data_IF_539451766718
#
_entry.id   IF_539451766718
#
_cell.length_a   1.000
_cell.length_b   1.000
_cell.length_c   1.000
_cell.angle_alpha   90.00
_cell.angle_beta   90.00
_cell.angle_gamma   90.00
#
_symmetry.space_group_name_H-M   'P 1'
#
loop_
_entity.id
_entity.type
_entity.pdbx_description
1 polymer ?
#
# COMPACT_ATOMS: atom_id res chain seq x y z
N UNK A 1 -16.93 -14.96 -18.43
CA UNK A 1 -17.95 -14.39 -17.48
C UNK A 1 -17.39 -13.78 -16.62
N UNK A 2 -18.09 -12.40 -16.61
CA UNK A 2 -17.66 -11.24 -15.89
C UNK A 2 -18.32 -11.66 -14.14
N UNK A 3 -17.28 -11.32 -13.73
CA UNK A 3 -17.60 -11.42 -12.62
C UNK A 3 -18.45 -10.33 -11.80
N UNK A 4 -19.54 -10.60 -11.40
CA UNK A 4 -20.43 -9.52 -11.09
C UNK A 4 -19.67 -8.95 -9.66
N UNK A 5 -19.31 -7.48 -9.62
CA UNK A 5 -18.71 -7.56 -8.21
C UNK A 5 -19.75 -6.49 -7.23
N UNK A 6 -21.11 -6.65 -8.04
CA UNK A 6 -22.32 -5.62 -8.14
C UNK A 6 -22.87 -6.75 -6.58
N UNK A 7 -22.38 -8.07 -6.45
CA UNK A 7 -23.11 -8.92 -5.23
C UNK A 7 -22.48 -8.22 -3.93
N UNK A 8 -23.21 -7.61 -3.24
CA UNK A 8 -22.58 -6.67 -2.09
C UNK A 8 -22.52 -7.94 -1.63
N UNK A 9 -21.28 -8.12 -0.47
CA UNK A 9 -20.94 -9.13 0.39
C UNK A 9 -22.31 -9.14 1.56
N UNK A 10 -22.79 -9.96 1.77
CA UNK A 10 -24.02 -10.15 3.25
C UNK A 10 -22.89 -9.46 3.98
N UNK A 11 -23.78 -8.24 4.79
CA UNK A 11 -22.52 -8.01 5.69
C UNK A 11 -22.79 -9.27 6.78
N UNK A 12 -20.91 -9.75 6.82
CA UNK A 12 -21.25 -10.55 8.48
C UNK A 12 -22.15 -10.35 9.59
N UNK A 13 -22.99 -11.15 10.04
CA UNK A 13 -23.92 -11.10 11.40
C UNK A 13 -22.66 -10.56 12.66
N UNK A 14 -23.42 -9.77 13.13
CA UNK A 14 -22.61 -8.92 14.28
C UNK A 14 -22.35 -9.84 15.38
N UNK A 15 -23.13 -10.96 15.31
CA UNK A 15 -23.57 -12.03 17.03
C UNK A 15 -21.91 -12.73 16.02
N UNK A 16 -21.44 -13.02 15.03
CA UNK A 16 -20.52 -14.06 14.66
C UNK A 16 -19.11 -13.14 15.06
N UNK A 17 -19.15 -12.16 14.80
CA UNK A 17 -18.05 -11.04 15.23
C UNK A 17 -17.77 -10.69 16.85
N UNK A 18 -18.82 -10.78 17.52
CA UNK A 18 -18.66 -10.72 18.50
C UNK A 18 -18.42 -11.96 19.48
N UNK A 19 -18.72 -13.48 18.93
CA UNK A 19 -17.87 -14.67 18.96
C UNK A 19 -16.74 -15.05 18.64
N UNK A 20 -15.95 -14.13 17.52
CA UNK A 20 -14.70 -14.37 17.00
C UNK A 20 -13.98 -13.45 17.89
N UNK A 21 -14.47 -12.03 18.64
CA UNK A 21 -13.87 -11.45 19.46
C UNK A 21 -13.74 -11.77 20.84
N UNK A 22 -14.96 -12.97 21.46
CA UNK A 22 -15.29 -13.49 22.52
C UNK A 22 -13.55 -14.48 22.51
N UNK A 23 -13.67 -15.37 21.24
CA UNK A 23 -12.36 -16.37 21.51
C UNK A 23 -11.10 -15.52 21.62
N UNK A 24 -10.71 -14.76 20.76
CA UNK A 24 -9.75 -13.39 20.58
C UNK A 24 -9.25 -12.97 21.84
N UNK A 25 -10.01 -12.58 22.66
CA UNK A 25 -10.12 -11.97 24.16
C UNK A 25 -9.65 -13.26 25.05
N UNK A 26 -10.35 -14.60 24.89
CA UNK A 26 -9.52 -15.89 26.11
C UNK A 26 -8.69 -15.66 25.31
N UNK A 27 -7.83 -15.37 24.86
CA UNK A 27 -6.30 -15.82 24.17
C UNK A 27 -6.26 -17.45 23.14
N UNK A 28 -7.34 -17.56 23.14
CA UNK A 28 -7.15 -18.89 21.90
C UNK A 28 -6.34 -18.38 20.60
N UNK A 29 -5.84 -19.19 20.19
CA UNK A 29 -4.98 -19.35 18.71
C UNK A 29 -5.93 -19.75 17.70
N UNK A 30 -5.59 -19.37 16.68
CA UNK A 30 -6.50 -18.55 15.47
C UNK A 30 -6.99 -20.61 14.91
N UNK A 31 -6.09 -21.95 14.74
CA UNK A 31 -6.87 -23.04 14.95
C UNK A 31 -7.84 -23.09 16.06
N UNK A 32 -7.97 -23.07 17.24
CA UNK A 32 -8.85 -23.15 18.19
C UNK A 32 -9.88 -22.25 18.16
N UNK A 33 -9.85 -20.80 17.72
CA UNK A 33 -10.63 -20.01 17.43
C UNK A 33 -11.78 -20.54 16.44
N UNK A 34 -11.09 -20.51 15.18
CA UNK A 34 -11.65 -21.36 13.93
C UNK A 34 -12.28 -22.71 14.29
N UNK A 35 -12.52 -23.31 15.18
CA UNK A 35 -13.16 -24.83 15.84
C UNK A 35 -14.20 -24.30 16.56
N UNK A 36 -13.71 -23.39 17.31
CA UNK A 36 -14.66 -22.81 18.46
C UNK A 36 -15.87 -21.94 17.92
N UNK A 37 -15.63 -21.15 17.15
CA UNK A 37 -16.34 -20.64 16.04
C UNK A 37 -17.42 -21.34 14.77
N UNK A 38 -17.18 -22.24 14.61
CA UNK A 38 -17.62 -23.62 13.76
C UNK A 38 -18.61 -24.10 15.21
N UNK A 39 -17.76 -24.12 15.90
CA UNK A 39 -19.26 -25.60 16.62
C UNK A 39 -20.10 -24.23 17.07
N UNK A 40 -19.98 -23.03 17.39
CA UNK A 40 -20.98 -22.43 17.64
C UNK A 40 -22.16 -21.98 16.90
N UNK A 41 -21.51 -21.71 15.07
CA UNK A 41 -22.42 -21.72 14.34
C UNK A 41 -23.16 -22.91 13.70
N UNK A 42 -24.36 -23.11 14.45
CA UNK A 42 -25.32 -23.87 13.52
C UNK A 42 -25.30 -23.55 12.35
N UNK A 43 -25.29 -25.06 11.57
CA UNK A 43 -25.42 -24.94 9.98
C UNK A 43 -26.87 -24.07 9.39
N UNK A 44 -26.69 -23.75 8.23
CA UNK A 44 -25.86 -23.75 7.28
C UNK A 44 -24.66 -22.01 7.49
N UNK A 45 -23.77 -22.35 8.13
CA UNK A 45 -22.45 -21.74 8.13
C UNK A 45 -22.14 -21.26 6.58
N UNK A 46 -21.53 -19.99 6.85
CA UNK A 46 -20.41 -19.53 6.00
C UNK A 46 -18.99 -19.17 5.83
N UNK A 47 -18.63 -20.47 5.65
CA UNK A 47 -16.56 -20.44 5.86
C UNK A 47 -15.75 -19.30 5.13
N UNK A 48 -16.36 -18.40 3.66
CA UNK A 48 -16.12 -17.11 3.50
C UNK A 48 -16.12 -16.26 5.14
N UNK A 49 -17.22 -15.90 5.30
CA UNK A 49 -17.48 -15.44 6.49
C UNK A 49 -16.50 -15.82 7.72
N UNK A 50 -16.28 -17.19 8.09
CA UNK A 50 -15.57 -17.46 9.24
C UNK A 50 -13.91 -17.13 9.07
N UNK A 51 -13.97 -17.41 7.53
CA UNK A 51 -12.40 -17.06 7.54
C UNK A 51 -12.25 -15.44 7.50
N UNK A 52 -13.16 -14.70 7.05
CA UNK A 52 -12.88 -13.40 7.53
C UNK A 52 -12.75 -12.43 8.64
N UNK A 53 -13.70 -13.45 9.11
CA UNK A 53 -13.12 -13.04 11.50
C UNK A 53 -12.20 -13.61 11.53
N UNK A 54 -11.49 -14.84 11.19
CA UNK A 54 -10.19 -15.37 11.67
C UNK A 54 -9.17 -14.40 11.05
N UNK A 55 -9.00 -13.89 10.01
CA UNK A 55 -8.26 -13.58 9.04
C UNK A 55 -8.26 -11.81 9.74
N UNK A 56 -9.17 -11.61 10.08
CA UNK A 56 -9.19 -10.14 10.41
C UNK A 56 -8.97 -10.14 12.00
N UNK A 57 -9.16 -11.11 13.17
CA UNK A 57 -8.93 -10.88 14.10
C UNK A 57 -7.66 -11.52 14.83
N UNK A 58 -6.95 -12.30 13.66
CA UNK A 58 -5.78 -12.86 14.37
C UNK A 58 -4.67 -12.80 13.18
N UNK A 59 -5.05 -11.35 12.29
CA UNK A 59 -4.08 -10.71 11.09
C UNK A 59 -2.41 -10.75 11.20
N UNK A 60 -2.08 -10.56 12.60
CA UNK A 60 -0.76 -10.86 12.77
C UNK A 60 0.09 -12.21 12.46
N UNK A 61 -1.08 -13.65 12.79
CA UNK A 61 -0.63 -14.60 12.64
C UNK A 61 -0.20 -14.86 11.07
N UNK A 62 -1.55 -14.63 10.07
CA UNK A 62 -0.99 -14.66 9.18
C UNK A 62 -0.59 -13.62 7.63
N UNK A 63 -0.02 -12.16 8.23
CA UNK A 63 0.49 -11.38 7.62
C UNK A 63 2.14 -12.13 7.47
N UNK A 64 2.23 -12.16 6.65
CA UNK A 64 3.66 -12.80 6.14
C UNK A 64 3.94 -14.04 6.46
N UNK A 65 2.97 -14.98 7.01
CA UNK A 65 3.35 -16.15 7.57
C UNK A 65 4.04 -17.31 6.72
N UNK A 66 4.06 -17.02 5.37
CA UNK A 66 4.72 -17.95 4.47
C UNK A 66 5.98 -17.12 3.65
N UNK A 67 6.96 -17.13 4.00
CA UNK A 67 7.93 -16.33 3.14
C UNK A 67 7.88 -16.09 1.97
N UNK A 68 7.23 -17.38 1.19
CA UNK A 68 7.26 -17.36 -0.32
C UNK A 68 6.27 -16.38 -1.06
N UNK A 69 5.05 -16.47 -0.21
CA UNK A 69 4.07 -15.50 -0.77
C UNK A 69 3.97 -13.95 -0.61
N UNK A 70 5.30 -13.69 0.21
CA UNK A 70 5.69 -12.39 0.16
C UNK A 70 5.07 -11.58 1.55
N UNK A 71 4.92 -10.43 1.47
CA UNK A 71 4.36 -9.27 2.79
C UNK A 71 3.02 -9.34 2.43
N UNK A 72 2.37 -10.03 2.59
CA UNK A 72 0.54 -10.03 2.61
C UNK A 72 -0.05 -11.14 3.47
N UNK A 73 -1.12 -11.36 3.37
CA UNK A 73 -2.17 -12.43 4.24
C UNK A 73 -1.96 -13.72 3.60
N UNK A 74 -1.34 -14.71 4.38
CA UNK A 74 -1.13 -15.80 4.06
C UNK A 74 -2.27 -16.50 3.28
N UNK A 75 -2.94 -16.85 2.02
CA UNK A 75 -4.02 -17.47 1.93
C UNK A 75 -3.91 -18.82 1.90
N UNK A 76 -2.30 -19.80 2.06
CA UNK A 76 -2.03 -21.07 1.79
C UNK A 76 -2.23 -21.56 3.59
N UNK A 77 -1.78 -20.45 4.49
CA UNK A 77 -1.48 -20.83 6.35
C UNK A 77 -2.84 -20.73 6.85
N UNK A 78 -4.18 -19.45 6.13
CA UNK A 78 -5.53 -19.56 6.88
C UNK A 78 -6.36 -20.87 6.17
N UNK A 79 -6.16 -21.16 4.34
CA UNK A 79 -6.88 -22.84 4.34
C UNK A 79 -6.38 -24.03 4.68
N UNK A 80 -5.06 -23.71 5.59
CA UNK A 80 -4.73 -25.22 6.41
C UNK A 80 -4.89 -25.14 7.78
N UNK A 81 -5.18 -23.84 8.09
CA UNK A 81 -5.85 -23.92 9.78
C UNK A 81 -7.18 -24.44 9.76
N UNK A 82 -7.77 -23.33 8.36
CA UNK A 82 -9.52 -23.96 8.08
C UNK A 82 -9.81 -25.28 8.08
N UNK A 83 -8.79 -26.07 7.21
CA UNK A 83 -9.21 -27.49 6.73
C UNK A 83 -8.42 -27.90 7.95
N UNK A 84 -7.86 -27.97 8.74
CA UNK A 84 -7.03 -28.92 9.62
C UNK A 84 -8.61 -28.90 11.44
N UNK A 85 -8.93 -27.71 11.16
CA UNK A 85 -9.83 -27.53 12.84
C UNK A 85 -10.91 -27.92 12.22
N UNK A 86 -11.98 -27.65 11.01
CA UNK A 86 -13.21 -28.40 11.19
C UNK A 86 -12.89 -29.04 9.90
N UNK A 87 -12.07 -29.89 9.15
CA UNK A 87 -12.50 -31.03 8.15
C UNK A 87 -13.33 -30.76 6.90
N UNK A 88 -13.33 -29.21 6.34
CA UNK A 88 -13.49 -28.83 5.12
C UNK A 88 -12.15 -29.34 3.59
N UNK A 89 -12.73 -29.63 3.13
CA UNK A 89 -11.40 -30.10 1.95
C UNK A 89 -10.61 -28.94 1.70
N UNK A 90 -9.12 -28.79 1.50
CA UNK A 90 -8.62 -27.93 1.03
C UNK A 90 -8.85 -26.86 -0.50
N UNK A 91 -9.29 -27.68 -1.20
CA UNK A 91 -9.86 -26.69 -2.34
C UNK A 91 -11.27 -25.83 -1.59
N UNK A 92 -12.17 -25.85 -0.97
CA UNK A 92 -13.14 -25.10 -0.21
C UNK A 92 -12.37 -24.09 0.36
N UNK A 93 -11.41 -24.60 1.64
CA UNK A 93 -10.89 -23.53 2.53
C UNK A 93 -9.72 -22.16 1.60
N UNK A 94 -8.93 -22.76 0.28
CA UNK A 94 -8.51 -22.14 0.02
C UNK A 94 -9.83 -20.88 -0.99
N UNK A 95 -11.04 -21.46 -1.28
CA UNK A 95 -11.43 -20.44 -2.04
C UNK A 95 -11.79 -18.89 -0.51
N UNK A 96 -12.61 -19.50 0.11
CA UNK A 96 -12.52 -19.15 1.92
C UNK A 96 -11.78 -18.28 1.89
N UNK A 97 -10.25 -18.47 2.24
CA UNK A 97 -9.14 -17.69 2.29
C UNK A 97 -9.12 -16.95 1.39
N UNK A 98 -8.85 -16.73 0.23
CA UNK A 98 -8.77 -15.71 -0.90
C UNK A 98 -9.79 -15.23 -0.67
N UNK A 99 -11.66 -15.22 -0.94
CA UNK A 99 -12.36 -14.25 0.01
C UNK A 99 -12.07 -13.20 0.88
N UNK A 100 -11.54 -13.99 1.93
CA UNK A 100 -11.56 -13.05 3.17
C UNK A 100 -10.46 -12.47 2.95
N UNK A 101 -9.08 -12.58 2.24
CA UNK A 101 -8.26 -11.35 1.89
C UNK A 101 -8.21 -10.88 0.52
N UNK A 102 -9.45 -11.25 0.22
CA UNK A 102 -9.71 -9.83 -1.13
C UNK A 102 -10.05 -8.54 -1.06
N UNK A 103 -9.94 -8.35 0.82
CA UNK A 103 -10.28 -7.06 0.95
C UNK A 103 -9.79 -6.84 2.29
N UNK A 104 -9.38 -5.78 2.86
CA UNK A 104 -8.63 -5.60 4.09
C UNK A 104 -9.64 -5.30 5.27
N UNK A 105 -9.67 -6.35 6.46
CA UNK A 105 -10.09 -5.84 7.26
C UNK A 105 -9.67 -5.16 8.43
N UNK A 106 -10.26 -4.28 9.29
CA UNK A 106 -9.73 -3.38 10.25
C UNK A 106 -9.25 -2.14 9.74
N UNK A 107 -8.03 -0.98 10.54
CA UNK A 107 -7.34 0.22 9.94
C UNK A 107 -7.27 0.03 8.58
N UNK A 108 -8.12 0.68 8.07
CA UNK A 108 -7.47 0.47 6.59
C UNK A 108 -6.99 2.29 6.20
N UNK A 109 -5.81 1.83 5.42
CA UNK A 109 -5.49 3.36 4.56
C UNK A 109 -5.30 3.06 2.95
N UNK A 110 -6.07 4.48 2.54
CA UNK A 110 -5.99 4.24 1.27
C UNK A 110 -4.70 4.75 0.70
N UNK A 111 -4.74 3.74 -0.89
CA UNK A 111 -3.78 3.40 -1.27
C UNK A 111 -4.11 5.30 -2.42
N UNK A 112 -5.26 5.47 -2.66
CA UNK A 112 -5.59 6.40 -3.55
C UNK A 112 -7.14 6.86 -2.99
N UNK A 113 -7.61 8.04 -3.57
CA UNK A 113 -9.03 8.16 -3.46
C UNK A 113 -10.10 7.25 -3.56
N UNK A 114 -9.56 6.41 -5.01
CA UNK A 114 -10.61 5.58 -5.00
C UNK A 114 -10.53 4.31 -4.35
N UNK A 115 -9.40 3.94 -4.13
CA UNK A 115 -9.56 2.77 -2.92
C UNK A 115 -10.67 2.25 -1.92
N UNK A 116 -11.24 1.38 -2.38
CA UNK A 116 -12.22 1.02 -1.38
C UNK A 116 -11.98 0.40 -0.60
N UNK A 117 -10.75 -0.87 -0.17
CA UNK A 117 -10.50 -1.65 0.61
C UNK A 117 -10.29 -3.18 -0.17
N UNK A 118 -10.40 -2.96 -1.36
CA UNK A 118 -9.81 -4.27 -1.79
C UNK A 118 -8.53 -4.32 -2.60
N UNK A 119 -8.12 -5.74 -2.08
CA UNK A 119 -6.75 -5.95 -2.09
C UNK A 119 -6.59 -6.96 -3.34
N UNK A 120 -5.61 -7.29 -4.02
CA UNK A 120 -4.69 -6.05 -3.91
C UNK A 120 -5.29 -5.07 -4.15
N UNK A 121 -4.30 -3.24 -4.13
CA UNK A 121 -5.12 -2.06 -4.16
C UNK A 121 -4.91 -2.00 -5.70
N UNK A 122 -5.67 -1.19 -6.17
CA UNK A 122 -5.86 -1.01 -7.42
C UNK A 122 -5.39 0.71 -7.96
N UNK A 123 -5.10 1.28 -9.06
CA UNK A 123 -4.11 2.47 -9.70
C UNK A 123 -3.14 2.72 -8.92
N UNK A 124 -2.85 3.83 -8.55
CA UNK A 124 -1.75 4.69 -8.15
C UNK A 124 -1.56 4.28 -7.02
N UNK A 125 -0.30 3.58 -6.58
CA UNK A 125 0.18 3.22 -5.24
C UNK A 125 0.19 4.02 -3.92
N UNK A 126 1.22 5.29 -4.29
CA UNK A 126 2.31 6.25 -4.33
C UNK A 126 1.29 7.42 -4.07
N UNK A 127 -0.52 7.57 -4.45
CA UNK A 127 -1.10 9.09 -3.93
C UNK A 127 -2.42 8.66 -3.27
N UNK A 128 -1.86 8.15 -1.48
CA UNK A 128 -2.02 7.73 -0.73
C UNK A 128 -3.05 9.31 0.22
N UNK A 129 -4.34 9.52 0.06
CA UNK A 129 -4.93 10.98 0.70
C UNK A 129 -4.71 11.05 2.40
N UNK A 130 -4.15 9.33 3.10
CA UNK A 130 -4.33 8.94 4.18
C UNK A 130 -3.18 9.48 4.68
N UNK A 131 -1.99 10.31 4.08
CA UNK A 131 -0.88 10.62 4.54
C UNK A 131 -0.79 11.97 4.34
N UNK A 132 -0.64 13.20 5.37
CA UNK A 132 -0.53 13.98 5.16
C UNK A 132 0.44 14.92 5.88
N UNK A 133 0.94 15.96 5.46
CA UNK A 133 1.58 17.15 5.50
C UNK A 133 1.11 17.95 5.69
N UNK A 134 1.55 19.18 6.90
CA UNK A 134 1.02 20.23 7.15
C UNK A 134 1.80 21.12 7.14
N UNK A 135 2.63 21.70 6.61
CA UNK A 135 3.86 23.12 7.07
C UNK A 135 4.49 23.22 8.18
N UNK A 136 3.95 24.08 9.01
CA UNK A 136 4.54 24.86 10.05
C UNK A 136 3.03 24.94 10.80
N UNK A 137 1.93 24.50 10.60
CA UNK A 137 0.80 25.06 11.55
C UNK A 137 0.40 23.16 12.62
N UNK A 138 0.38 23.19 13.24
CA UNK A 138 -0.56 22.01 13.69
C UNK A 138 -2.09 21.92 13.12
N UNK A 139 -2.45 20.67 13.16
CA UNK A 139 -4.17 20.46 12.99
C UNK A 139 -5.01 19.86 13.78
N UNK A 140 -5.89 19.72 13.97
CA UNK A 140 -6.99 18.97 15.14
C UNK A 140 -7.05 17.91 14.06
N UNK A 141 -7.47 16.59 15.07
CA UNK A 141 -8.29 15.39 14.42
C UNK A 141 -9.25 15.79 13.70
N UNK A 142 -10.48 16.46 14.34
CA UNK A 142 -11.70 16.83 13.96
C UNK A 142 -11.28 17.75 12.53
N UNK A 143 -10.51 18.51 11.95
CA UNK A 143 -10.32 18.93 10.83
C UNK A 143 -9.57 18.23 9.70
N UNK A 144 -9.00 17.11 10.25
CA UNK A 144 -8.70 15.85 9.64
C UNK A 144 -9.20 15.35 9.38
N UNK A 145 -10.30 14.91 10.00
CA UNK A 145 -11.65 13.69 9.63
C UNK A 145 -12.32 14.59 8.79
N UNK A 146 -12.61 15.89 8.78
CA UNK A 146 -13.82 16.49 8.23
C UNK A 146 -13.22 16.64 6.52
N UNK A 147 -11.92 16.89 6.29
CA UNK A 147 -11.31 17.05 4.78
C UNK A 147 -10.94 15.88 4.72
N UNK A 148 -11.71 14.52 4.60
CA UNK A 148 -11.48 13.21 4.36
C UNK A 148 -10.69 13.24 2.79
N UNK A 149 -11.52 13.74 2.00
CA UNK A 149 -10.81 13.52 0.58
C UNK A 149 -10.10 14.71 0.23
N UNK A 150 -9.61 15.87 1.03
CA UNK A 150 -8.28 16.47 0.70
C UNK A 150 -6.27 15.43 1.54
N UNK A 151 -5.85 15.54 -0.17
CA UNK A 151 -4.70 14.73 0.04
C UNK A 151 -4.04 15.42 0.76
N UNK A 152 -3.60 16.75 0.31
CA UNK A 152 -2.10 17.62 0.97
C UNK A 152 -2.66 19.29 1.17
N UNK A 153 -1.73 19.38 2.49
CA UNK A 153 -1.77 20.57 2.90
C UNK A 153 -0.20 20.89 2.67
N UNK A 154 -0.23 21.37 1.62
CA UNK A 154 1.34 21.36 1.17
C UNK A 154 2.57 21.04 1.50
N UNK A 155 4.06 20.26 2.12
CA UNK A 155 5.01 20.58 2.63
C UNK A 155 5.97 22.55 2.63
N UNK A 156 6.34 22.72 3.91
CA UNK A 156 7.13 23.94 3.68
C UNK A 156 8.90 23.05 3.90
N UNK A 157 9.56 23.60 2.90
CA UNK A 157 10.96 23.08 2.80
C UNK A 157 11.18 23.94 3.77
N UNK A 158 12.89 23.28 4.10
CA UNK A 158 13.56 23.94 5.64
C UNK A 158 13.28 24.11 6.78
N UNK A 159 11.75 23.69 7.27
CA UNK A 159 10.82 23.33 8.55
C UNK A 159 10.76 22.13 8.65
N UNK A 160 10.88 22.19 9.99
CA UNK A 160 10.02 20.65 10.54
C UNK A 160 8.20 21.21 10.12
N UNK A 161 8.18 20.48 9.60
CA UNK A 161 6.67 19.94 9.02
C UNK A 161 5.76 19.28 9.83
N UNK A 162 4.63 19.21 10.65
CA UNK A 162 3.91 18.82 11.06
C UNK A 162 3.17 17.38 10.09
N UNK A 163 3.01 16.32 9.95
CA UNK A 163 2.61 15.32 9.39
C UNK A 163 1.92 14.39 10.15
N UNK A 164 0.64 13.82 9.67
CA UNK A 164 -0.66 12.60 10.13
C UNK A 164 -0.89 11.58 9.18
N UNK A 165 -1.17 10.82 10.04
CA UNK A 165 -2.10 9.52 9.44
C UNK A 165 -3.15 9.38 9.69
N UNK A 166 -4.44 9.13 9.10
CA UNK A 166 -5.53 8.62 8.54
C UNK A 166 -5.69 7.36 9.01
N UNK A 167 -7.07 6.64 9.05
CA UNK A 167 -7.38 5.19 8.67
C UNK A 167 -8.54 5.03 9.31
N UNK A 168 -9.57 4.04 8.39
CA UNK A 168 -11.16 4.09 8.87
C UNK A 168 -10.56 2.63 9.54
N UNK A 169 -11.58 2.43 10.29
CA UNK A 169 -12.20 1.10 10.28
C UNK A 169 -13.22 0.29 9.80
N UNK A 170 -12.75 -0.66 8.80
CA UNK A 170 -13.44 -0.71 7.39
C UNK A 170 -13.49 -2.59 7.26
N UNK A 171 -14.44 -2.73 6.60
CA UNK A 171 -15.02 -4.27 7.30
C UNK A 171 -14.85 -5.27 7.94
N UNK A 172 -14.39 -4.64 9.20
CA UNK A 172 -14.66 -5.24 9.83
C UNK A 172 -15.85 -5.12 11.20
N UNK A 173 -16.15 -6.44 11.79
CA UNK A 173 -17.42 -5.71 12.46
C UNK A 173 -17.49 -5.50 13.87
N UNK A 174 -15.84 -5.28 14.63
CA UNK A 174 -15.44 -5.63 16.00
C UNK A 174 -15.18 -3.81 16.27
N UNK A 175 -15.03 -3.78 17.17
CA UNK A 175 -14.62 -2.10 18.01
C UNK A 175 -13.56 -2.66 18.09
N UNK A 176 -12.17 -1.60 17.39
CA UNK A 176 -11.01 -1.16 17.58
C UNK A 176 -10.71 -0.45 18.83
N UNK A 177 -9.82 -1.25 19.45
CA UNK A 177 -9.28 -0.23 21.24
C UNK A 177 -8.37 0.22 21.60
N UNK A 178 -7.22 -0.66 20.31
CA UNK A 178 -6.01 0.40 20.51
C UNK A 178 -5.32 0.53 19.20
N UNK A 179 -6.29 1.41 18.47
CA UNK A 179 -5.35 1.71 17.26
C UNK A 179 -4.98 3.17 16.84
N UNK A 180 -3.58 2.78 16.52
CA UNK A 180 -2.08 3.57 16.27
C UNK A 180 -1.60 3.73 14.88
N UNK A 181 -0.77 4.42 14.63
CA UNK A 181 -0.33 4.62 13.45
C UNK A 181 1.56 5.31 14.10
N UNK A 182 2.26 4.81 12.39
CA UNK A 182 3.52 5.09 12.73
C UNK A 182 3.90 5.88 11.33
N UNK A 183 4.76 6.85 11.18
CA UNK A 183 5.07 7.34 10.00
C UNK A 183 6.68 7.26 9.54
N UNK A 184 6.99 7.10 8.37
CA UNK A 184 7.90 7.00 8.19
C UNK A 184 8.17 8.13 6.75
N UNK A 185 9.33 7.76 6.35
CA UNK A 185 9.81 9.20 5.62
C UNK A 185 11.23 8.13 4.35
N UNK A 186 11.07 8.35 3.17
CA UNK A 186 12.21 7.80 2.46
C UNK A 186 12.41 8.73 1.18
N UNK A 187 13.22 8.58 0.60
CA UNK A 187 14.34 9.16 -0.55
C UNK A 187 12.90 9.24 -1.59
N UNK A 188 13.33 9.80 -2.48
CA UNK A 188 12.11 9.99 -3.95
C UNK A 188 12.77 8.63 -4.76
N UNK A 189 11.25 8.04 -4.94
CA UNK A 189 11.91 7.12 -5.71
C UNK A 189 10.77 5.63 -6.02
N UNK A 190 11.38 4.73 -6.26
CA UNK A 190 10.14 3.18 -6.09
C UNK A 190 10.43 2.82 -5.37
N UNK A 191 9.29 2.47 -4.24
CA UNK A 191 9.33 1.04 -3.05
C UNK A 191 10.88 0.72 -2.97
N UNK A 192 11.68 2.05 -2.10
CA UNK A 192 12.55 1.53 -1.71
C UNK A 192 12.19 0.67 -0.28
N UNK A 193 13.14 -0.57 0.22
CA UNK A 193 12.92 -1.18 1.01
C UNK A 193 12.71 -0.80 2.60
N UNK A 194 11.54 -1.33 3.09
CA UNK A 194 11.40 -0.75 4.72
C UNK A 194 12.59 -0.71 5.39
N UNK A 195 13.75 -1.35 5.29
CA UNK A 195 14.97 -1.37 6.12
C UNK A 195 15.66 0.42 5.41
N UNK A 196 15.27 0.50 4.42
CA UNK A 196 15.49 2.24 4.02
C UNK A 196 15.52 3.51 4.44
N UNK A 197 14.30 2.67 5.31
CA UNK A 197 13.13 4.32 5.81
C UNK A 197 13.52 4.38 7.01
N UNK A 198 12.70 5.83 6.77
CA UNK A 198 13.51 6.41 8.04
C UNK A 198 12.42 7.23 9.65
N UNK A 199 12.03 6.37 10.23
CA UNK A 199 10.99 6.39 11.44
C UNK A 199 11.24 8.10 11.57
N UNK A 200 9.74 8.50 11.39
CA UNK A 200 9.51 10.03 11.38
C UNK A 200 8.78 9.69 13.28
N UNK A 201 9.41 10.28 13.88
CA UNK A 201 8.62 10.69 15.49
C UNK A 201 7.99 11.47 15.61
N UNK A 202 6.82 11.44 16.90
CA UNK A 202 5.96 12.40 17.52
C UNK A 202 6.50 14.06 17.30
N UNK A 203 5.83 15.11 16.76
CA UNK A 203 6.59 16.73 17.06
C UNK A 203 7.80 17.04 18.14
N UNK A 204 7.36 16.30 19.21
CA UNK A 204 8.65 16.51 20.45
C UNK A 204 9.18 15.68 20.25
N UNK A 205 9.47 14.86 19.09
CA UNK A 205 10.95 13.55 18.79
C UNK A 205 10.36 12.39 20.17
N UNK A 206 9.39 12.27 21.10
CA UNK A 206 9.66 11.11 22.05
C UNK A 206 8.65 10.26 21.71
N UNK A 207 7.76 10.45 20.36
CA UNK A 207 6.80 8.92 20.53
C UNK A 207 7.50 8.24 18.85
N UNK A 208 7.71 6.49 18.51
CA UNK A 208 7.38 6.23 17.18
C UNK A 208 5.83 6.14 16.79
N UNK A 209 5.22 6.24 17.67
CA UNK A 209 3.90 6.09 17.00
C UNK A 209 2.50 6.93 17.75
N UNK A 210 1.73 7.36 16.96
CA UNK A 210 1.04 8.37 17.89
C UNK A 210 -0.54 7.11 17.57
N UNK A 211 -0.99 7.34 18.80
CA UNK A 211 -2.85 6.77 19.06
C UNK A 211 -3.32 7.45 17.84
N UNK A 212 -4.47 6.50 17.11
CA UNK A 212 -5.45 7.39 16.00
C UNK A 212 -6.84 7.48 16.89
N UNK A 213 -7.49 8.62 16.69
CA UNK A 213 -8.30 8.84 17.51
C UNK A 213 -10.00 9.59 16.48
N UNK A 214 -11.37 8.85 16.82
CA UNK A 214 -12.04 9.61 16.25
C UNK A 214 -12.12 10.93 16.10
N UNK A 215 -13.35 11.57 15.03
CA UNK A 215 -13.71 12.81 15.03
C UNK A 215 -14.00 13.92 16.22
N UNK A 216 -14.45 13.01 17.52
CA UNK A 216 -14.65 13.80 18.68
C UNK A 216 -13.54 13.34 20.03
N UNK A 217 -12.20 12.98 19.31
CA UNK A 217 -11.06 12.65 19.99
C UNK A 217 -11.36 11.37 21.24
N UNK A 218 -12.25 10.27 20.92
CA UNK A 218 -12.22 8.80 21.00
C UNK A 218 -11.18 7.87 20.79
N UNK A 219 -10.50 7.20 21.98
CA UNK A 219 -9.55 5.79 21.63
C UNK A 219 -10.27 4.14 20.78
N UNK A 220 -11.37 4.50 21.35
CA UNK A 220 -11.81 3.26 20.31
C UNK A 220 -12.69 4.20 19.52
N UNK A 221 -12.49 2.88 18.27
CA UNK A 221 -13.22 3.11 16.65
C UNK A 221 -14.07 2.37 16.06
N UNK A 222 -15.28 1.88 16.48
CA UNK A 222 -16.46 1.81 16.11
C UNK A 222 -16.55 1.13 14.78
N UNK A 223 -17.13 0.13 14.16
CA UNK A 223 -17.12 -0.09 12.61
C UNK A 223 -17.43 1.12 11.79
N UNK A 224 -16.72 1.44 11.17
CA UNK A 224 -16.75 2.18 9.66
C UNK A 224 -16.14 3.90 10.21
N UNK A 225 -15.91 3.74 11.55
CA UNK A 225 -15.48 5.05 11.75
C UNK A 225 -14.12 5.89 11.27
N UNK A 226 -13.87 7.35 10.71
CA UNK A 226 -13.05 7.51 10.12
C UNK A 226 -12.01 8.26 11.45
N UNK A 227 -11.06 8.08 11.42
CA UNK A 227 -9.94 8.44 12.84
C UNK A 227 -8.62 9.22 12.01
N UNK A 228 -7.85 9.80 12.95
CA UNK A 228 -6.74 10.64 12.24
C UNK A 228 -5.51 10.35 13.43
N UNK A 229 -4.15 10.66 13.40
CA UNK A 229 -3.48 10.72 14.68
C UNK A 229 -3.77 11.97 15.37
N UNK A 230 -4.16 11.63 16.75
CA UNK A 230 -4.25 12.08 18.15
C UNK A 230 -3.13 13.04 18.10
N UNK A 231 -1.77 12.79 18.24
CA UNK A 231 -0.34 13.73 18.05
C UNK A 231 0.08 14.01 16.63
N UNK A 232 0.61 15.07 16.30
CA UNK A 232 1.08 15.49 14.84
C UNK A 232 2.96 14.36 15.27
N UNK A 233 3.40 14.39 13.80
CA UNK A 233 4.74 13.75 13.65
C UNK A 233 5.64 14.80 13.11
N UNK A 234 6.34 15.31 13.59
CA UNK A 234 7.35 16.02 12.91
C UNK A 234 8.47 15.55 11.57
N UNK A 235 8.57 15.82 10.90
CA UNK A 235 9.12 15.60 9.63
C UNK A 235 10.29 16.69 8.98
N UNK A 236 11.17 16.80 9.28
CA UNK A 236 12.65 17.48 8.28
C UNK A 236 13.08 16.61 7.26
N UNK A 237 12.52 17.64 6.33
CA UNK A 237 13.00 17.07 4.76
C UNK A 237 14.08 17.86 4.19
N UNK A 238 15.30 17.18 4.20
CA UNK A 238 16.81 17.35 4.25
C UNK A 238 16.97 17.73 2.44
N UNK A 239 16.69 19.24 2.77
CA UNK A 239 17.05 20.46 1.62
C UNK A 239 15.76 20.21 0.68
N UNK A 240 16.06 21.02 -0.42
CA UNK A 240 14.89 21.39 -1.58
C UNK A 240 14.71 19.48 -2.39
N UNK A 241 13.92 18.48 -2.33
CA UNK A 241 13.89 17.56 -3.19
C UNK A 241 12.44 16.83 -3.16
N UNK A 242 12.22 15.83 -3.63
CA UNK A 242 10.90 15.27 -3.64
C UNK A 242 11.32 13.82 -1.83
N UNK A 243 10.31 13.98 -1.53
CA UNK A 243 10.33 12.50 -0.23
C UNK A 243 8.82 11.69 -0.58
N UNK A 244 9.10 10.53 -0.41
CA UNK A 244 8.33 9.52 -0.09
C UNK A 244 8.24 9.52 1.27
N UNK A 245 6.25 9.81 2.25
CA UNK A 245 5.81 9.50 3.31
C UNK A 245 4.93 8.77 3.35
N UNK A 246 5.53 7.89 4.28
CA UNK A 246 4.58 6.30 3.98
C UNK A 246 3.89 6.73 5.67
N UNK A 247 2.79 6.45 6.29
CA UNK A 247 2.18 5.56 7.27
C UNK A 247 1.25 4.28 7.36
N UNK A 248 1.55 3.97 8.13
CA UNK A 248 1.30 2.09 8.54
C UNK A 248 0.25 2.41 9.71
N UNK A 249 -1.03 2.04 9.71
CA UNK A 249 -1.86 2.11 11.15
C UNK A 249 -1.98 0.49 11.16
N UNK A 250 -1.97 0.29 12.83
CA UNK A 250 -2.13 -1.29 13.78
C UNK A 250 -3.03 -0.77 14.66
N UNK A 251 -2.98 -1.90 15.15
CA UNK A 251 -4.52 -2.20 16.16
C UNK A 251 -3.83 -3.67 17.14
N UNK A 252 -4.58 -3.92 17.57
CA UNK A 252 -4.79 -5.17 18.91
C UNK A 252 -4.80 -6.56 17.57
N UNK A 253 -4.98 -6.32 16.61
CA UNK A 253 -4.91 -7.47 15.49
C UNK A 253 -3.91 -7.28 14.58
N UNK A 254 -3.55 -6.20 14.46
CA UNK A 254 -2.31 -5.96 12.92
C UNK A 254 -1.21 -5.45 13.56
N UNK A 255 -0.23 -5.16 14.01
CA UNK A 255 0.86 -4.55 14.46
C UNK A 255 1.60 -3.55 13.83
N UNK A 256 1.31 -3.93 12.04
CA UNK A 256 1.40 -3.30 11.27
C UNK A 256 2.91 -2.09 11.45
N UNK A 257 4.23 -3.41 11.91
CA UNK A 257 5.51 -2.82 11.76
C UNK A 257 5.96 -3.38 10.49
N UNK A 258 6.37 -2.30 9.48
CA UNK A 258 7.54 -2.78 8.74
C UNK A 258 8.35 -3.70 8.51
N UNK A 259 8.55 -4.96 7.87
CA UNK A 259 9.68 -5.53 8.81
C UNK A 259 10.66 -5.54 7.61
N UNK A 260 11.87 -5.90 7.62
CA UNK A 260 13.38 -5.56 7.31
C UNK A 260 13.31 -6.88 6.22
N UNK A 261 12.40 -7.53 5.61
CA UNK A 261 12.29 -8.42 4.45
C UNK A 261 12.32 -7.54 3.12
N UNK A 262 13.96 -8.26 2.99
CA UNK A 262 14.39 -8.12 1.82
C UNK A 262 13.94 -8.54 0.42
N UNK A 263 13.73 -8.05 -0.83
CA UNK A 263 13.19 -8.66 -2.40
C UNK A 263 12.53 -8.08 -3.15
N UNK A 264 12.55 -7.78 -4.40
CA UNK A 264 11.38 -7.35 -5.01
C UNK A 264 9.99 -7.86 -4.73
N UNK A 265 9.85 -8.84 -4.88
CA UNK A 265 8.91 -10.05 -4.47
C UNK A 265 7.77 -8.95 -3.15
N UNK A 266 8.73 -8.99 -2.20
CA UNK A 266 8.23 -8.33 -0.63
C UNK A 266 7.62 -7.30 -0.83
N UNK A 267 8.85 -5.98 -1.14
CA UNK A 267 8.34 -4.96 -1.34
C UNK A 267 6.80 -4.08 -2.47
N UNK A 268 6.65 -5.45 -3.69
CA UNK A 268 5.77 -5.56 -4.45
C UNK A 268 4.56 -5.85 -3.62
N UNK A 269 4.23 -6.84 -2.89
CA UNK A 269 4.06 -7.35 -2.17
C UNK A 269 2.70 -6.72 -0.82
N UNK A 270 4.20 -5.65 -0.38
CA UNK A 270 3.65 -4.82 0.81
C UNK A 270 2.53 -3.75 0.47
N UNK A 271 3.47 -3.23 -0.68
CA UNK A 271 2.58 -2.08 -1.22
C UNK A 271 1.10 -2.39 -1.72
N UNK A 272 1.18 -3.46 -2.74
CA UNK A 272 -0.40 -3.49 -2.95
C UNK A 272 -1.25 -4.20 -2.01
N UNK A 273 -0.73 -5.44 -1.34
CA UNK A 273 -1.30 -5.84 -0.28
C UNK A 273 -1.93 -5.54 0.68
N UNK A 274 -1.12 -4.42 1.53
CA UNK A 274 -1.16 -3.53 3.12
C UNK A 274 -2.10 -2.87 3.05
N UNK A 275 -3.23 -3.28 3.31
CA UNK A 275 -4.01 -2.74 3.46
C UNK A 275 -4.60 -1.55 4.82
N UNK A 276 -3.43 -1.63 6.11
CA UNK A 276 -3.51 -0.42 6.62
C UNK A 276 -2.05 -0.10 6.49
N UNK A 277 -1.43 0.17 5.55
CA UNK A 277 -0.53 1.54 4.81
C UNK A 277 -0.78 2.31 4.03
N UNK A 278 -0.09 3.69 3.65
CA UNK A 278 -0.58 4.36 2.69
C UNK A 278 1.16 4.84 2.18
N UNK A 279 0.92 5.39 1.13
CA UNK A 279 2.03 5.54 0.66
C UNK A 279 1.81 7.05 0.07
N UNK A 280 2.15 8.32 -0.14
CA UNK A 280 2.19 9.46 -0.50
C UNK A 280 3.67 10.24 -0.54
N UNK A 281 3.55 10.44 -2.11
CA UNK A 281 4.67 11.34 -2.92
C UNK A 281 4.83 12.82 -2.84
N UNK A 282 5.15 13.22 -2.15
CA UNK A 282 5.56 14.73 -1.90
C UNK A 282 6.63 15.84 -2.46
N UNK A 283 6.00 16.43 -3.54
CA UNK A 283 6.53 17.44 -4.66
C UNK A 283 7.25 18.76 -3.43
N UNK A 284 8.59 18.97 -4.25
CA UNK A 284 8.88 20.12 -3.74
C UNK A 284 9.75 20.99 -4.60
N UNK A 285 10.07 20.27 -6.26
CA UNK A 285 10.59 19.85 -6.94
C UNK A 285 10.36 21.44 -7.79
N UNK A 286 10.75 22.53 -8.07
CA UNK A 286 10.57 23.58 -9.04
C UNK A 286 11.18 23.67 -10.13
N UNK A 287 12.48 22.77 -10.61
CA UNK A 287 13.44 22.63 -11.37
C UNK A 287 12.90 22.07 -12.50
N UNK A 288 12.05 21.16 -13.21
CA UNK A 288 11.63 20.52 -14.32
C UNK A 288 12.96 18.88 -14.17
N UNK A 289 13.43 18.98 -13.27
CA UNK A 289 14.92 17.96 -13.39
C UNK A 289 14.59 17.27 -12.03
N UNK A 290 14.72 15.64 -11.75
CA UNK A 290 14.63 14.97 -10.78
C UNK A 290 15.32 13.71 -10.84
N UNK A 291 16.03 13.43 -9.73
CA UNK A 291 16.38 11.99 -9.01
C UNK A 291 15.70 10.99 -8.64
N UNK A 292 14.97 10.07 -9.06
CA UNK A 292 14.26 9.02 -8.41
C UNK A 292 15.40 7.86 -8.17
N UNK A 293 15.57 7.57 -6.95
CA UNK A 293 16.02 5.91 -6.53
C UNK A 293 14.78 5.12 -6.98
N UNK A 294 15.77 3.79 -7.39
CA UNK A 294 14.89 2.56 -7.44
C UNK A 294 15.99 1.42 -7.13
N UNK A 295 15.34 0.48 -6.59
CA UNK A 295 16.34 -0.69 -6.53
C UNK A 295 16.05 -2.20 -7.03
N UNK A 296 17.18 -3.19 -7.33
CA UNK A 296 16.81 -4.46 -7.38
C UNK A 296 17.30 -5.12 -6.22
N UNK A 297 16.35 -5.54 -5.18
CA UNK A 297 16.45 -5.98 -4.09
C UNK A 297 16.33 -7.43 -4.06
N UNK A 298 16.61 -8.26 -5.34
CA UNK A 298 17.26 -9.62 -5.59
C UNK A 298 18.38 -10.14 -5.59
N UNK A 299 18.64 -11.24 -5.33
CA UNK A 299 19.78 -11.95 -5.08
C UNK A 299 20.77 -12.39 -6.76
N UNK A 300 19.88 -12.23 -7.88
CA UNK A 300 20.02 -12.70 -9.28
C UNK A 300 19.83 -10.72 -10.31
N UNK A 301 19.99 -10.78 -11.00
CA UNK A 301 19.75 -9.61 -12.54
C UNK A 301 18.14 -9.88 -12.96
N UNK A 302 17.81 -8.62 -12.19
CA UNK A 302 16.53 -8.14 -12.76
C UNK A 302 15.98 -7.10 -13.54
N UNK A 303 14.67 -7.43 -14.33
CA UNK A 303 14.53 -6.35 -15.77
C UNK A 303 13.18 -5.27 -15.27
N UNK A 304 13.59 -4.34 -15.27
CA UNK A 304 12.58 -2.85 -15.06
C UNK A 304 12.43 -2.39 -16.18
N UNK A 305 11.30 -2.20 -16.20
CA UNK A 305 10.99 -0.76 -17.00
C UNK A 305 10.42 0.37 -16.38
N UNK A 306 10.69 1.57 -16.73
CA UNK A 306 10.77 3.14 -16.92
C UNK A 306 9.81 3.45 -17.55
N UNK A 307 8.21 4.29 -17.11
CA UNK A 307 7.62 4.74 -18.42
C UNK A 307 7.31 6.42 -17.75
N UNK A 308 7.92 7.16 -18.39
CA UNK A 308 7.21 8.45 -18.23
C UNK A 308 5.75 8.91 -19.12
N UNK A 309 4.86 9.04 -18.45
CA UNK A 309 3.41 9.03 -18.74
C UNK A 309 2.80 10.57 -18.84
N UNK A 310 3.33 11.76 -19.82
CA UNK A 310 3.20 12.60 -20.14
C UNK A 310 1.78 13.29 -20.23
N UNK A 311 1.17 14.18 -20.36
CA UNK A 311 -0.26 14.37 -20.20
C UNK A 311 -0.25 16.06 -20.35
N UNK A 312 -0.55 16.87 -21.31
CA UNK A 312 -0.97 18.11 -21.71
C UNK A 312 0.44 19.11 -21.50
N UNK A 313 1.35 18.41 -21.58
CA UNK A 313 2.49 19.12 -22.07
C UNK A 313 2.48 19.67 -23.52
N UNK A 314 3.49 21.19 -23.37
CA UNK A 314 3.01 21.96 -24.84
C UNK A 314 4.32 20.93 -25.66
N UNK A 315 3.92 21.07 -27.30
CA UNK A 315 4.26 20.23 -28.51
C UNK A 315 5.83 20.59 -28.07
N UNK A 316 6.53 19.66 -28.26
CA UNK A 316 7.88 19.56 -28.06
C UNK A 316 8.36 19.45 -26.85
N UNK A 317 7.96 19.74 -25.63
CA UNK A 317 8.53 19.36 -24.82
C UNK A 317 9.53 17.85 -24.44
N UNK A 318 10.46 18.45 -24.15
CA UNK A 318 11.52 17.43 -23.73
C UNK A 318 11.44 16.73 -22.87
N UNK A 319 11.04 14.88 -22.98
CA UNK A 319 11.12 13.93 -21.60
C UNK A 319 12.37 13.11 -21.65
N UNK A 320 13.33 13.00 -21.04
CA UNK A 320 14.41 11.73 -21.14
C UNK A 320 14.40 11.27 -19.62
N UNK A 321 14.77 10.04 -19.63
CA UNK A 321 15.08 9.04 -18.40
C UNK A 321 16.72 8.42 -18.69
N UNK A 322 17.27 8.74 -17.87
CA UNK A 322 18.96 8.42 -17.89
C UNK A 322 19.00 7.31 -16.39
N UNK A 323 20.24 6.60 -16.49
CA UNK A 323 20.72 5.34 -15.33
C UNK A 323 22.09 5.47 -15.94
N UNK A 324 23.09 5.95 -14.75
CA UNK A 324 24.52 6.00 -15.18
C UNK A 324 24.80 4.48 -15.18
N UNK A 325 25.17 4.32 -16.27
CA UNK A 325 26.26 2.92 -16.84
C UNK A 325 24.88 2.09 -17.38
N UNK A 326 24.03 2.06 -17.02
CA UNK A 326 23.04 0.97 -17.55
C UNK A 326 21.86 1.75 -18.69
N UNK A 327 21.39 2.92 -18.55
CA UNK A 327 20.69 3.70 -19.41
C UNK A 327 21.22 5.54 -19.94
N UNK A 328 21.38 5.32 -21.54
CA UNK A 328 21.91 6.83 -21.48
C UNK A 328 20.98 7.76 -21.59
N UNK A 329 21.03 8.46 -21.38
CA UNK A 329 19.75 9.75 -21.56
C UNK A 329 19.40 10.10 -22.98
N UNK A 330 18.21 10.02 -23.36
CA UNK A 330 17.57 10.49 -24.27
C UNK A 330 16.41 11.31 -24.29
N UNK A 331 16.48 12.82 -25.14
CA UNK A 331 15.69 13.62 -24.99
C UNK A 331 14.51 12.82 -25.97
N UNK A 332 13.20 12.89 -25.32
CA UNK A 332 12.16 12.43 -26.74
C UNK A 332 11.26 13.49 -26.46
N UNK A 333 11.29 14.46 -27.85
CA UNK A 333 10.19 15.35 -27.97
C UNK A 333 8.40 15.28 -27.57
N UNK A 334 7.54 15.42 -26.95
CA UNK A 334 6.02 15.51 -26.88
C UNK A 334 5.85 15.84 -27.88
N UNK A 335 4.82 14.95 -28.61
CA UNK A 335 4.41 16.07 -29.82
C UNK A 335 2.47 15.33 -29.40
N UNK A 336 2.11 14.70 -28.38
CA UNK A 336 0.49 14.49 -28.71
C UNK A 336 0.34 15.02 -26.65
N UNK A 337 -1.08 15.27 -26.86
CA UNK A 337 -1.79 15.81 -25.68
C UNK A 337 -1.18 14.22 -24.37
N UNK A 338 -1.18 12.85 -24.86
CA UNK A 338 -0.99 12.07 -23.78
C UNK A 338 0.47 11.69 -24.41
N UNK A 339 1.17 11.03 -24.04
CA UNK A 339 2.34 10.34 -24.86
C UNK A 339 3.40 9.68 -23.23
N UNK A 340 3.65 8.51 -23.85
CA UNK A 340 4.44 7.24 -23.03
C UNK A 340 5.92 7.23 -23.48
N UNK A 341 6.76 7.83 -23.30
CA UNK A 341 8.00 7.63 -23.23
C UNK A 341 8.73 6.47 -22.33
N UNK A 342 9.43 5.22 -22.43
CA UNK A 342 9.44 4.20 -22.08
C UNK A 342 10.96 3.43 -22.49
N UNK A 343 11.33 2.74 -21.18
CA UNK A 343 13.07 2.87 -21.18
C UNK A 343 13.04 1.39 -20.38
N UNK A 344 13.89 0.24 -21.11
CA UNK A 344 13.96 -1.09 -20.39
C UNK A 344 15.26 -1.16 -19.60
N UNK A 345 15.33 -1.50 -18.56
CA UNK A 345 16.96 -2.55 -18.20
C UNK A 345 17.16 -3.30 -17.63
N UNK A 346 18.29 -3.98 -17.14
CA UNK A 346 18.43 -5.23 -16.74
C UNK A 346 19.59 -4.31 -15.51
N UNK A 347 18.77 -4.35 -14.10
CA UNK A 347 19.82 -3.99 -12.83
C UNK A 347 20.37 -5.22 -12.17
N UNK A 348 21.76 -5.07 -11.91
CA UNK A 348 22.20 -6.19 -11.32
C UNK A 348 21.68 -6.90 -9.83
N UNK A 349 22.42 -7.98 -9.40
CA UNK A 349 21.95 -7.66 -8.34
C UNK A 349 22.30 -6.88 -7.06
N UNK A 350 21.11 -6.88 -6.36
CA UNK A 350 20.70 -6.48 -5.05
C UNK A 350 21.80 -4.48 -5.25
N UNK A 351 21.32 -3.95 -6.58
CA UNK A 351 21.66 -2.88 -7.07
C UNK A 351 20.83 -1.40 -6.50
N UNK A 352 21.55 -0.35 -6.00
CA UNK A 352 20.90 0.78 -5.46
C UNK A 352 20.92 1.69 -7.12
N UNK A 353 20.07 2.12 -7.44
CA UNK A 353 20.20 3.21 -8.99
C UNK A 353 19.92 4.29 -8.24
N UNK A 354 19.72 5.01 -9.62
CA UNK A 354 19.51 6.45 -9.83
C UNK A 354 19.26 6.59 -11.13
N UNK A 355 17.12 6.88 -11.44
CA UNK A 355 16.77 7.28 -12.33
C UNK A 355 16.97 8.82 -12.65
N UNK A 356 17.58 9.48 -13.42
CA UNK A 356 17.74 11.01 -13.68
C UNK A 356 16.60 11.08 -14.67
N UNK A 357 14.96 11.97 -14.50
CA UNK A 357 14.57 12.20 -15.15
C UNK A 357 14.66 13.46 -15.65
N UNK A 358 14.04 14.09 -16.54
CA UNK A 358 14.46 15.71 -17.17
C UNK A 358 12.82 15.78 -18.14
N UNK A 359 12.14 16.68 -17.72
CA UNK A 359 10.95 16.92 -18.28
C UNK A 359 10.09 18.37 -18.72
N UNK A 360 11.24 19.38 -18.36
CA UNK A 360 10.99 20.75 -18.25
C UNK A 360 10.43 21.25 -17.26
N UNK A 361 9.93 22.92 -17.39
CA UNK A 361 8.96 23.58 -16.57
C UNK A 361 7.80 22.71 -17.37
N UNK A 362 6.33 22.73 -16.20
CA UNK A 362 5.23 22.18 -16.91
C UNK A 362 4.28 23.53 -16.82
N UNK A 363 3.51 23.35 -17.82
CA UNK A 363 2.44 24.17 -18.27
C UNK A 363 1.22 24.04 -16.76
N UNK A 364 0.66 24.96 -16.66
CA UNK A 364 -0.76 24.89 -15.81
C UNK A 364 -1.66 23.61 -16.51
N UNK A 365 -2.27 22.54 -15.13
CA UNK A 365 -2.67 21.74 -15.35
C UNK A 365 -2.10 20.49 -16.46
N UNK A 366 -0.88 20.41 -16.80
CA UNK A 366 -0.29 19.22 -16.94
C UNK A 366 0.60 19.00 -16.06
N UNK A 367 0.86 17.46 -16.65
CA UNK A 367 1.16 16.41 -15.99
C UNK A 367 2.43 15.64 -16.11
N UNK A 368 3.24 14.88 -15.68
CA UNK A 368 4.24 13.83 -15.83
C UNK A 368 4.03 13.00 -14.74
N UNK A 369 3.73 11.65 -14.92
CA UNK A 369 4.05 10.59 -14.03
C UNK A 369 4.82 9.61 -14.41
N UNK A 370 5.97 9.21 -13.77
CA UNK A 370 6.80 8.30 -13.94
C UNK A 370 6.62 7.20 -13.26
N UNK A 371 6.43 5.88 -13.93
CA UNK A 371 6.45 4.48 -13.57
C UNK A 371 7.29 3.55 -13.26
N UNK A 372 7.61 2.75 -12.57
CA UNK A 372 8.19 1.54 -12.50
C UNK A 372 7.48 0.47 -12.56
N UNK A 373 7.63 -0.27 -13.51
CA UNK A 373 7.55 -1.95 -13.42
C UNK A 373 9.01 -2.83 -13.13
N UNK A 374 8.56 -4.00 -12.13
CA UNK A 374 8.98 -4.93 -12.39
C UNK A 374 8.91 -5.90 -13.60
N UNK A 375 9.80 -6.45 -14.40
CA UNK A 375 8.84 -7.39 -15.49
C UNK A 375 9.31 -8.38 -15.65
N UNK A 376 8.80 -9.50 -15.18
CA UNK A 376 9.12 -11.05 -14.83
C UNK A 376 8.47 -11.98 -16.69
N UNK A 377 9.63 -12.26 -17.35
CA UNK A 377 9.71 -12.93 -18.30
C UNK A 377 9.04 -14.59 -18.42
N UNK A 378 8.99 -14.83 -18.98
CA UNK A 378 8.15 -16.59 -18.92
C UNK A 378 9.08 -17.56 -18.21
N UNK A 379 8.77 -18.05 -17.58
CA UNK A 379 9.90 -18.69 -16.51
C UNK A 379 10.27 -18.65 -15.77
N UNK A 380 9.99 -17.10 -15.40
CA UNK A 380 10.84 -16.35 -14.06
C UNK A 380 10.14 -17.50 -12.53
N UNK A 381 10.33 -17.58 -11.87
CA UNK A 381 9.42 -18.57 -10.59
C UNK A 381 8.25 -17.27 -10.29
N UNK A 382 8.42 -16.43 -10.27
CA UNK A 382 7.08 -15.48 -9.68
C UNK A 382 6.00 -15.32 -11.12
N UNK A 383 6.45 -15.52 -11.65
CA UNK A 383 5.54 -15.17 -13.26
C UNK A 383 4.22 -15.55 -13.04
N UNK A 384 3.81 -17.04 -12.32
CA UNK A 384 2.55 -17.31 -12.16
C UNK A 384 1.88 -16.62 -11.08
N UNK A 385 2.48 -16.09 -9.87
CA UNK A 385 1.71 -15.11 -8.85
C UNK A 385 2.07 -13.65 -9.30
N UNK A 386 2.92 -13.36 -9.88
CA UNK A 386 2.56 -12.06 -10.18
C UNK A 386 1.06 -11.49 -11.74
N UNK A 387 0.68 -12.38 -12.38
CA UNK A 387 -0.48 -12.51 -13.25
C UNK A 387 -1.78 -12.51 -12.00
N UNK A 388 -1.47 -13.25 -11.43
CA UNK A 388 -2.64 -13.48 -10.58
C UNK A 388 -2.67 -12.16 -9.68
N UNK A 389 -1.40 -11.82 -9.20
CA UNK A 389 -1.37 -10.61 -8.15
C UNK A 389 -1.77 -9.08 -9.23
N UNK A 390 -1.47 -9.15 -10.40
CA UNK A 390 -2.09 -8.52 -11.33
C UNK A 390 -3.31 -7.89 -12.43
N UNK A 391 -3.94 -9.57 -11.58
CA UNK A 391 -5.47 -10.06 -12.71
C UNK A 391 -4.89 -10.05 -14.27
N UNK A 392 -3.40 -10.12 -14.70
CA UNK A 392 -3.17 -10.40 -16.03
C UNK A 392 -2.83 -12.10 -16.02
N UNK A 393 -4.48 -12.53 -16.24
CA UNK A 393 -4.87 -14.05 -16.62
C UNK A 393 -4.10 -14.79 -18.00
N UNK A 394 -4.41 -13.53 -18.91
CA UNK A 394 -3.77 -14.12 -20.65
C UNK A 394 -2.52 -13.55 -20.80
N UNK A 395 -1.60 -12.97 -19.62
CA UNK A 395 0.06 -13.79 -19.42
C UNK A 395 -0.05 -14.67 -19.40
N UNK A 396 -0.36 -15.20 -18.34
CA UNK A 396 -0.23 -16.92 -17.68
C UNK A 396 -0.91 -17.63 -19.25
N UNK A 397 -1.41 -17.89 -20.02
CA UNK A 397 -2.07 -18.34 -21.36
C UNK A 397 -1.28 -18.22 -22.95
N UNK A 398 -1.02 -17.02 -22.83
CA UNK A 398 -0.38 -17.14 -24.26
C UNK A 398 1.44 -16.48 -24.20
N UNK A 399 1.63 -16.48 -22.56
CA UNK A 399 3.13 -16.70 -22.22
C UNK A 399 3.92 -15.56 -22.74
N UNK A 400 3.22 -14.24 -22.16
CA UNK A 400 3.67 -12.92 -22.45
C UNK A 400 4.32 -12.19 -20.40
N UNK A 401 5.17 -11.93 -20.87
CA UNK A 401 5.90 -11.27 -19.84
C UNK A 401 5.10 -10.27 -18.72
N UNK A 402 4.95 -10.80 -17.65
CA UNK A 402 4.14 -9.56 -16.35
C UNK A 402 5.28 -8.74 -15.87
N UNK A 403 4.45 -7.69 -15.78
CA UNK A 403 4.59 -5.73 -15.45
C UNK A 403 3.78 -5.78 -14.03
N UNK A 404 4.87 -6.27 -12.99
CA UNK A 404 4.42 -5.57 -12.04
C UNK A 404 4.56 -4.12 -10.94
N UNK A 405 3.49 -3.65 -10.84
CA UNK A 405 3.66 -1.99 -10.52
C UNK A 405 4.52 -1.88 -9.51
N UNK A 406 5.74 -1.37 -9.05
CA UNK A 406 6.88 -1.00 -8.56
C UNK A 406 6.65 1.21 -7.83
N UNK A 407 5.41 1.00 -7.66
CA UNK A 407 5.25 2.38 -7.40
C UNK A 407 5.64 3.56 -8.66
N UNK A 408 5.08 4.53 -8.58
CA UNK A 408 4.93 5.67 -9.30
C UNK A 408 4.95 7.04 -8.48
N UNK A 409 5.74 7.69 -9.57
CA UNK A 409 5.96 9.56 -9.13
C UNK A 409 4.93 10.31 -10.30
N UNK A 410 4.29 10.99 -9.43
CA UNK A 410 3.61 12.37 -10.27
C UNK A 410 4.51 13.73 -9.83
N UNK A 411 4.67 14.63 -10.95
CA UNK A 411 4.90 15.72 -11.14
C UNK A 411 4.04 16.75 -12.18
N UNK A 412 3.44 17.63 -11.40
CA UNK A 412 2.30 18.17 -11.83
C UNK A 412 2.76 19.98 -12.24
N UNK A 413 2.14 20.48 -12.93
CA UNK A 413 2.32 22.01 -13.66
C UNK A 413 1.99 22.64 -12.30
N UNK A 414 2.22 24.44 -12.09
CA UNK A 414 1.14 25.21 -11.65
C UNK A 414 -0.06 24.63 -11.37
N UNK A 415 -0.97 25.01 -10.50
CA UNK A 415 -2.29 25.13 -10.32
C UNK A 415 -2.53 26.44 -11.48
N UNK A 416 -3.67 26.09 -12.02
CA UNK A 416 -4.03 27.43 -13.31
C UNK A 416 -5.07 28.77 -12.52
#
# INVERSE_FOLDING_TARGET
MAYDAEAAVAAIPQIYWDKGLKYFNAGDDAPTAIQNLYLDWRPPFDLGSLAAIVGALYADTYWAATPSDGQKMSVSQLAGDLSAAIGVNLPDATRAAQFAFSRWYGLFVRGNTANTGEIPKQGTLTASPDVLVNGSTPLIPRLIITNWNQSVWGPQAGLKNYAYGRAQSLNIGVTITKPSVRMYYTDAGFVPPPSSWNQVFTYDDQLESSPLVDINGNLTLPPGTRSASQLAFGVNFPGSGHYCMITAAGSEFFANKPDSGGGNWNSATWLQCNGAAGWHNLDVSSTGEAVLKFYNQDDSAERFVFEAHVHRADNGTKVSLGIAGLLKATDVAITNDYQVVSAEIEAPPRYAGELTVRFGKLPPGAAVTFYKYWVLPVGHPRHPDAAKLTGNFDALISGQPVRIPMGDYTFVGPQA
#
